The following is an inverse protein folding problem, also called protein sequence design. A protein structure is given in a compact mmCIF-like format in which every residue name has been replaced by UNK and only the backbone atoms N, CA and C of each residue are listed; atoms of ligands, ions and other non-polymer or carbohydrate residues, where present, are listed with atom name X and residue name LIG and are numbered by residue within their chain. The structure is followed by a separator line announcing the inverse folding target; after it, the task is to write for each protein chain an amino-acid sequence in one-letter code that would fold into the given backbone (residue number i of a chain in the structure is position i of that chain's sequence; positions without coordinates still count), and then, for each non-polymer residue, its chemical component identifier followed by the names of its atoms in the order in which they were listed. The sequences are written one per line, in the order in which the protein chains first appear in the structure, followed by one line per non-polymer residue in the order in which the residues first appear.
data_IF_257188850160
#
_entry.id   IF_257188850160
#
_cell.length_a   1.000
_cell.length_b   1.000
_cell.length_c   1.000
_cell.angle_alpha   90.00
_cell.angle_beta   90.00
_cell.angle_gamma   90.00
#
_symmetry.space_group_name_H-M   'P 1'
#
loop_
_entity.id
_entity.type
_entity.pdbx_description
1 polymer ?
#
# COMPACT_ATOMS: atom_id res chain seq x y z
N UNK A 1 8.36 -7.34 -2.52
CA UNK A 1 9.85 -8.37 -3.22
C UNK A 1 9.78 -8.16 -4.47
N UNK A 2 9.18 -8.51 -5.60
CA UNK A 2 9.30 -8.75 -6.99
C UNK A 2 9.58 -7.14 -7.59
N UNK A 3 8.54 -6.19 -7.31
CA UNK A 3 9.30 -4.79 -8.16
C UNK A 3 10.94 -4.89 -8.54
N UNK A 4 11.41 -4.54 -7.42
CA UNK A 4 12.54 -4.16 -7.57
C UNK A 4 14.05 -5.27 -8.02
N UNK A 5 13.76 -6.42 -7.80
CA UNK A 5 14.20 -7.58 -8.48
C UNK A 5 14.04 -7.23 -10.28
N UNK A 6 13.03 -6.80 -10.80
CA UNK A 6 12.88 -6.09 -12.10
C UNK A 6 13.79 -5.96 -12.87
N UNK A 7 14.39 -5.10 -11.89
CA UNK A 7 15.27 -3.90 -12.13
C UNK A 7 16.92 -4.07 -11.94
N UNK A 8 16.86 -5.34 -11.09
CA UNK A 8 18.19 -5.84 -10.90
C UNK A 8 18.79 -5.50 -9.73
N UNK A 9 18.21 -4.46 -8.63
CA UNK A 9 18.06 -3.95 -7.91
C UNK A 9 17.83 -5.47 -6.69
N UNK A 10 18.40 -6.08 -5.89
CA UNK A 10 18.29 -6.85 -4.70
C UNK A 10 18.08 -5.94 -3.65
N UNK A 11 17.20 -6.74 -2.63
CA UNK A 11 16.65 -5.79 -1.58
C UNK A 11 16.85 -6.70 -0.18
N UNK A 12 17.69 -5.83 0.07
CA UNK A 12 18.65 -6.24 1.76
C UNK A 12 18.31 -5.64 2.79
N UNK A 13 18.39 -6.46 3.99
CA UNK A 13 17.68 -6.01 5.69
C UNK A 13 16.62 -5.38 5.38
N UNK A 14 15.50 -6.32 5.11
CA UNK A 14 13.96 -5.96 5.43
C UNK A 14 13.94 -6.77 6.62
N UNK A 15 14.12 -5.91 7.77
CA UNK A 15 13.80 -6.13 9.44
C UNK A 15 12.07 -6.19 9.59
N UNK A 16 11.88 -5.42 8.78
CA UNK A 16 9.82 -5.10 9.48
C UNK A 16 9.06 -5.37 8.00
N UNK A 17 7.79 -5.90 8.52
CA UNK A 17 6.49 -6.27 7.74
C UNK A 17 5.48 -6.14 8.43
N UNK A 18 4.60 -5.01 8.53
CA UNK A 18 3.47 -4.53 9.24
C UNK A 18 2.15 -5.76 9.04
N UNK A 19 2.17 -6.07 7.83
CA UNK A 19 1.23 -7.08 7.34
C UNK A 19 1.49 -8.64 8.16
N UNK A 20 2.67 -8.69 8.18
CA UNK A 20 3.31 -10.15 9.07
C UNK A 20 2.93 -9.23 10.59
N UNK A 21 3.30 -8.66 10.82
CA UNK A 21 3.27 -8.45 12.53
C UNK A 21 2.00 -8.11 12.53
N UNK A 22 1.05 -7.59 11.94
CA UNK A 22 -0.26 -7.60 12.59
C UNK A 22 -1.34 -9.11 12.22
N UNK A 23 -0.41 -10.37 11.23
CA UNK A 23 -0.69 -11.59 11.29
C UNK A 23 -0.74 -11.76 12.49
N UNK A 24 0.75 -11.96 13.18
CA UNK A 24 0.96 -12.41 14.37
C UNK A 24 0.51 -12.41 15.63
N UNK A 25 0.13 -10.92 15.72
CA UNK A 25 -0.71 -10.57 16.98
C UNK A 25 -2.25 -10.55 16.69
N UNK A 26 -2.49 -10.99 15.75
CA UNK A 26 -3.92 -11.54 15.69
C UNK A 26 -5.03 -10.42 14.87
N UNK A 27 -4.53 -9.36 14.48
CA UNK A 27 -5.58 -8.58 13.59
C UNK A 27 -6.34 -9.29 12.73
N UNK A 28 -7.24 -9.08 12.73
CA UNK A 28 -8.48 -9.91 12.06
C UNK A 28 -8.41 -9.40 10.76
N UNK A 29 -7.86 -7.78 10.33
CA UNK A 29 -7.71 -6.80 8.69
C UNK A 29 -6.65 -6.78 8.90
N UNK A 30 -5.97 -7.49 8.07
CA UNK A 30 -4.43 -7.11 7.92
C UNK A 30 -3.95 -6.18 6.35
N UNK A 31 -5.20 -5.38 6.38
CA UNK A 31 -5.48 -3.86 4.91
C UNK A 31 -4.04 -2.75 5.84
N UNK A 32 -3.39 -2.20 4.97
CA UNK A 32 -2.83 -1.02 5.41
C UNK A 32 -3.71 0.10 6.27
N UNK A 33 -4.87 0.08 5.36
CA UNK A 33 -5.77 1.01 5.98
C UNK A 33 -6.94 0.74 7.07
N UNK A 34 -6.73 -0.70 7.63
CA UNK A 34 -7.54 -1.29 8.51
C UNK A 34 -6.35 -0.84 10.08
N UNK A 35 -5.19 -1.33 9.63
CA UNK A 35 -4.31 -1.03 10.58
C UNK A 35 -4.13 0.66 10.90
N UNK A 36 -3.98 1.38 10.43
CA UNK A 36 -3.91 2.90 10.40
C UNK A 36 -5.11 3.54 10.98
N UNK A 37 -6.32 2.97 10.84
CA UNK A 37 -7.53 2.94 11.56
C UNK A 37 -7.73 2.91 12.84
N UNK A 38 -7.63 1.73 12.98
CA UNK A 38 -7.67 0.45 14.12
C UNK A 38 -6.88 1.06 15.19
N UNK A 39 -5.36 1.19 14.83
CA UNK A 39 -4.20 1.99 16.07
C UNK A 39 -4.10 2.95 16.13
N UNK A 40 -4.52 3.95 14.87
CA UNK A 40 -4.00 5.40 14.97
C UNK A 40 -5.05 6.41 14.61
N UNK A 41 -6.52 5.72 14.62
CA UNK A 41 -7.52 6.45 14.60
C UNK A 41 -7.30 7.09 12.97
N UNK A 42 -6.47 7.04 12.23
CA UNK A 42 -6.51 7.75 10.99
C UNK A 42 -7.14 7.62 9.36
N UNK A 43 -7.99 7.74 9.24
CA UNK A 43 -8.60 7.12 7.82
C UNK A 43 -7.96 7.63 6.91
N UNK A 44 -7.28 6.51 6.06
CA UNK A 44 -6.45 6.80 5.00
C UNK A 44 -7.32 7.05 3.73
N UNK A 45 -6.83 7.86 2.52
CA UNK A 45 -7.52 8.08 1.37
C UNK A 45 -7.74 6.70 0.36
N UNK A 46 -8.96 6.66 -0.44
CA UNK A 46 -8.73 5.40 -1.12
C UNK A 46 -8.28 5.76 -2.40
N UNK A 47 -6.91 4.35 -2.76
CA UNK A 47 -6.31 4.73 -4.26
C UNK A 47 -7.61 4.66 -5.53
N UNK A 48 -8.88 4.19 -4.83
CA UNK A 48 -9.18 4.61 -6.06
C UNK A 48 -10.13 6.13 -6.72
N UNK A 49 -9.58 6.89 -5.62
CA UNK A 49 -10.09 8.65 -5.24
C UNK A 49 -8.62 8.99 -6.26
N UNK A 50 -7.98 8.32 -6.61
CA UNK A 50 -6.77 8.66 -7.17
C UNK A 50 -7.28 8.18 -8.43
N UNK A 51 -6.95 6.89 -8.71
CA UNK A 51 -6.76 5.94 -10.27
C UNK A 51 -8.31 5.82 -10.36
N UNK A 52 -9.32 6.02 -9.95
CA UNK A 52 -10.97 5.55 -10.09
C UNK A 52 -11.09 3.80 -9.89
N UNK A 53 -12.29 3.54 -10.80
CA UNK A 53 -12.61 1.84 -10.34
C UNK A 53 -13.16 1.43 -12.26
N UNK A 54 -13.18 -0.02 -11.20
CA UNK A 54 -13.76 -0.43 -12.79
C UNK A 54 -12.93 -0.46 -13.95
N UNK A 55 -14.20 -0.23 -15.11
CA UNK A 55 -13.31 -0.15 -16.37
C UNK A 55 -12.58 0.88 -16.99
N UNK A 56 -12.95 1.96 -15.85
CA UNK A 56 -12.41 3.06 -16.26
C UNK A 56 -11.11 3.70 -15.13
N UNK A 57 -10.45 2.56 -14.30
CA UNK A 57 -9.21 2.98 -13.47
C UNK A 57 -8.11 2.76 -14.41
N UNK A 58 -7.26 4.04 -14.08
CA UNK A 58 -6.18 4.23 -15.18
C UNK A 58 -5.17 3.85 -14.38
N UNK A 59 -3.93 4.11 -14.80
CA UNK A 59 -2.40 3.27 -14.22
C UNK A 59 -1.91 4.39 -13.60
N UNK A 60 -1.76 4.40 -12.00
CA UNK A 60 -0.77 5.36 -11.73
C UNK A 60 0.35 6.15 -12.40
N UNK A 61 0.70 5.33 -13.59
CA UNK A 61 2.00 5.59 -13.88
C UNK A 61 1.43 7.09 -15.03
N UNK A 62 0.09 6.87 -14.96
CA UNK A 62 -0.33 8.07 -16.15
C UNK A 62 -0.87 9.38 -15.62
N UNK A 63 -0.99 9.08 -14.09
CA UNK A 63 -0.49 10.54 -13.48
C UNK A 63 0.48 11.41 -13.00
N UNK A 64 -0.02 12.75 -13.14
CA UNK A 64 1.37 13.97 -13.05
C UNK A 64 1.09 13.66 -11.46
N UNK A 65 2.77 14.26 -11.15
CA UNK A 65 2.83 14.55 -9.90
C UNK A 65 2.42 15.73 -8.92
N UNK A 66 1.72 16.71 -9.37
CA UNK A 66 0.69 17.48 -8.80
C UNK A 66 -0.55 16.46 -7.90
N UNK A 67 -0.98 15.45 -8.96
CA UNK A 67 -2.44 15.04 -8.99
C UNK A 67 -2.20 13.75 -7.67
N UNK A 68 -0.60 12.96 -6.96
CA UNK A 68 -0.68 12.46 -6.54
C UNK A 68 0.08 12.60 -5.31
N UNK A 69 0.40 14.18 -5.05
CA UNK A 69 1.00 14.84 -3.80
C UNK A 69 -0.23 14.86 -3.11
#
# INVERSE_FOLDING_TARGET
MAVLANYGVELENLDFDLMIAAYLIGEKNLSLKAIAFNKLGLEMAQITDLIGTGKKQVSLATLGVKQVA
#
